data_IF_867073204644
#
_entry.id   IF_867073204644
#
_cell.length_a   1.000
_cell.length_b   1.000
_cell.length_c   1.000
_cell.angle_alpha   90.00
_cell.angle_beta   90.00
_cell.angle_gamma   90.00
#
_symmetry.space_group_name_H-M   'P 1'
#
loop_
_entity.id
_entity.type
_entity.pdbx_description
1 polymer ?
#
# COMPACT_ATOMS: atom_id res chain seq x y z
N UNK A 1 -5.24 -83.88 -11.30
CA UNK A 1 -3.93 -83.40 -10.48
C UNK A 1 -4.21 -81.81 -11.51
N UNK A 2 -5.07 -80.80 -10.61
CA UNK A 2 -5.42 -79.32 -10.90
C UNK A 2 -5.21 -78.88 -9.84
N UNK A 3 -3.86 -78.37 -10.61
CA UNK A 3 -3.41 -76.78 -9.53
C UNK A 3 -3.71 -75.50 -9.13
N UNK A 4 -4.83 -75.44 -8.40
CA UNK A 4 -5.14 -73.97 -8.37
C UNK A 4 -4.15 -72.91 -7.76
N UNK A 5 -3.79 -71.92 -8.72
CA UNK A 5 -3.31 -70.60 -8.63
C UNK A 5 -3.65 -69.74 -7.67
N UNK A 6 -3.69 -69.54 -6.76
CA UNK A 6 -4.05 -68.44 -5.07
C UNK A 6 -3.43 -67.31 -6.01
N UNK A 7 -3.89 -66.44 -7.06
CA UNK A 7 -3.21 -64.83 -6.96
C UNK A 7 -4.01 -64.10 -5.91
N UNK A 8 -3.11 -63.73 -4.83
CA UNK A 8 -2.85 -62.95 -4.21
C UNK A 8 -3.00 -61.16 -4.66
N UNK A 9 -4.27 -60.63 -4.68
CA UNK A 9 -4.41 -59.29 -5.26
C UNK A 9 -4.04 -58.34 -3.98
N UNK A 10 -2.86 -57.55 -3.78
CA UNK A 10 -2.40 -56.80 -3.35
C UNK A 10 -3.41 -55.29 -3.51
N UNK A 11 -4.26 -55.27 -2.71
CA UNK A 11 -5.12 -53.85 -3.22
C UNK A 11 -4.84 -52.48 -2.36
N UNK A 12 -3.43 -51.78 -2.87
CA UNK A 12 -2.76 -50.76 -2.53
C UNK A 12 -3.31 -49.46 -2.26
N UNK A 13 -4.40 -49.38 -1.14
CA UNK A 13 -5.15 -48.29 -1.13
C UNK A 13 -4.46 -47.42 -0.30
N UNK A 14 -3.90 -46.39 -1.61
CA UNK A 14 -3.16 -44.78 -1.11
C UNK A 14 -3.91 -44.28 -0.36
N UNK A 15 -4.51 -44.33 0.48
CA UNK A 15 -4.63 -43.49 1.81
C UNK A 15 -3.91 -42.17 1.56
N UNK A 16 -4.24 -41.03 0.68
CA UNK A 16 -4.06 -39.82 0.86
C UNK A 16 -4.34 -39.34 1.71
N UNK A 17 -3.58 -39.59 2.77
CA UNK A 17 -3.43 -38.20 3.69
C UNK A 17 -3.43 -37.31 3.49
N UNK A 18 -4.57 -36.02 3.12
CA UNK A 18 -4.70 -34.77 3.12
C UNK A 18 -4.34 -34.30 4.81
N UNK A 19 -2.53 -34.13 4.82
CA UNK A 19 -2.34 -32.93 5.77
C UNK A 19 -3.31 -32.03 6.22
N UNK A 20 -3.87 -32.53 7.06
CA UNK A 20 -4.86 -30.89 7.09
C UNK A 20 -4.07 -29.97 7.67
N UNK A 21 -4.01 -29.10 7.07
CA UNK A 21 -2.96 -27.95 7.43
C UNK A 21 -3.52 -27.18 8.39
N UNK A 22 -2.53 -27.16 9.82
CA UNK A 22 -2.77 -26.73 11.10
C UNK A 22 -2.89 -25.30 10.82
N UNK A 23 -3.89 -25.02 11.28
CA UNK A 23 -4.14 -23.09 11.53
C UNK A 23 -3.38 -22.90 12.86
N UNK A 24 -1.98 -21.89 12.04
CA UNK A 24 -1.45 -21.48 13.13
C UNK A 24 -1.60 -19.85 13.40
N UNK A 25 -1.15 -19.41 14.55
CA UNK A 25 -1.54 -18.04 14.62
C UNK A 25 -0.11 -17.53 14.68
N UNK A 26 0.19 -16.14 14.58
CA UNK A 26 1.08 -15.73 14.33
C UNK A 26 1.07 -13.54 14.38
N UNK A 27 1.87 -13.19 14.82
CA UNK A 27 1.85 -11.48 14.34
C UNK A 27 2.68 -10.90 14.17
N UNK A 28 2.49 -9.74 13.12
CA UNK A 28 3.25 -8.92 12.31
C UNK A 28 4.46 -8.58 12.86
N UNK A 29 5.44 -7.97 12.31
CA UNK A 29 7.02 -8.07 12.98
C UNK A 29 7.50 -6.78 11.89
N UNK A 30 8.51 -6.17 12.81
CA UNK A 30 9.39 -5.53 11.48
C UNK A 30 9.35 -4.30 10.63
N UNK A 31 9.62 -3.79 9.91
CA UNK A 31 9.42 -2.48 9.38
C UNK A 31 8.74 -2.24 7.97
N UNK A 32 7.58 -2.05 7.85
CA UNK A 32 6.72 -2.30 6.87
C UNK A 32 6.25 -3.47 6.09
N UNK A 33 6.03 -4.39 7.06
CA UNK A 33 5.64 -5.75 6.72
C UNK A 33 4.17 -5.58 5.74
N UNK A 34 4.38 -6.25 4.36
CA UNK A 34 3.37 -6.11 2.86
C UNK A 34 2.41 -7.25 2.49
N UNK A 35 1.27 -6.70 2.94
CA UNK A 35 0.40 -8.33 2.09
C UNK A 35 0.14 -8.10 0.80
N UNK A 36 0.34 -8.87 -0.08
CA UNK A 36 0.45 -9.05 -1.40
C UNK A 36 -1.11 -10.08 -1.79
N UNK A 37 -1.80 -10.11 -2.28
CA UNK A 37 -2.57 -10.92 -3.31
C UNK A 37 -1.90 -12.18 -3.83
N UNK A 38 -0.80 -11.73 -4.37
CA UNK A 38 -0.29 -13.19 -4.96
C UNK A 38 1.13 -13.36 -4.57
N UNK A 39 2.07 -14.64 -4.89
CA UNK A 39 3.01 -15.15 -4.40
C UNK A 39 4.16 -14.42 -5.76
N UNK A 40 5.16 -13.44 -5.19
CA UNK A 40 6.35 -13.44 -6.37
C UNK A 40 6.61 -11.99 -6.28
N UNK A 41 7.59 -11.45 -6.79
CA UNK A 41 7.69 -10.54 -7.28
C UNK A 41 6.98 -9.80 -8.63
N UNK A 42 5.67 -9.05 -8.65
CA UNK A 42 5.48 -8.84 -9.53
C UNK A 42 6.46 -7.32 -9.59
N UNK A 43 6.61 -7.08 -10.77
CA UNK A 43 7.58 -5.79 -11.19
C UNK A 43 6.93 -4.35 -10.95
N UNK A 44 5.58 -4.55 -11.39
CA UNK A 44 4.82 -3.26 -11.41
C UNK A 44 3.86 -3.17 -10.07
N UNK A 45 4.34 -3.99 -8.95
CA UNK A 45 3.25 -3.81 -8.04
C UNK A 45 1.69 -4.36 -8.20
N UNK A 46 1.20 -4.57 -8.86
CA UNK A 46 -0.20 -5.18 -8.83
C UNK A 46 -0.07 -6.19 -7.84
N UNK A 47 0.79 -7.06 -7.52
CA UNK A 47 0.30 -8.19 -6.31
C UNK A 47 0.06 -7.82 -4.77
N UNK A 48 1.16 -6.20 -4.41
CA UNK A 48 0.77 -5.83 -3.39
C UNK A 48 -0.63 -4.90 -3.02
N UNK A 49 -0.69 -5.59 -1.75
CA UNK A 49 -2.39 -4.93 -1.45
C UNK A 49 -2.07 -3.54 -0.44
N UNK A 50 -1.06 -3.98 0.59
CA UNK A 50 -0.71 -2.52 1.46
C UNK A 50 -0.04 -3.00 2.60
N UNK A 51 0.75 -2.05 2.97
CA UNK A 51 1.61 -2.25 4.03
C UNK A 51 0.59 -1.98 5.48
N UNK A 52 1.21 -2.84 6.13
CA UNK A 52 0.40 -3.06 7.86
C UNK A 52 1.39 -2.96 8.90
N UNK A 53 0.83 -3.39 9.57
CA UNK A 53 1.32 -2.52 11.10
C UNK A 53 2.23 -3.54 11.85
N UNK A 54 2.49 -3.22 12.71
CA UNK A 54 3.09 -4.55 13.43
C UNK A 54 2.52 -5.22 14.50
N UNK A 55 2.32 -6.50 15.07
CA UNK A 55 1.35 -6.72 16.30
C UNK A 55 0.53 -7.04 15.68
N UNK A 56 -0.38 -6.78 14.43
CA UNK A 56 -1.65 -7.71 13.76
C UNK A 56 -1.48 -9.00 14.03
N UNK A 57 -2.47 -9.51 14.34
CA UNK A 57 -2.92 -11.26 14.12
C UNK A 57 -2.99 -11.69 12.95
N UNK A 58 -2.24 -12.93 12.81
CA UNK A 58 -2.28 -13.55 11.22
C UNK A 58 -2.70 -15.16 11.67
N UNK A 59 -3.98 -15.25 10.97
CA UNK A 59 -4.13 -16.49 10.67
C UNK A 59 -3.46 -17.12 9.91
N UNK A 60 -2.77 -18.12 9.60
CA UNK A 60 -1.85 -18.99 8.81
C UNK A 60 -2.57 -20.02 8.72
N UNK A 61 -2.69 -20.16 7.27
CA UNK A 61 -3.42 -21.76 7.25
C UNK A 61 -2.35 -22.35 6.02
N UNK A 62 -1.34 -21.98 5.77
CA UNK A 62 -0.61 -22.47 4.65
C UNK A 62 0.78 -21.85 4.43
N UNK A 63 1.84 -22.27 4.25
CA UNK A 63 3.30 -21.51 3.96
C UNK A 63 4.14 -22.30 2.65
N UNK A 64 4.63 -21.70 2.04
CA UNK A 64 6.03 -21.62 1.29
C UNK A 64 7.02 -21.91 1.85
N UNK A 65 8.29 -22.30 1.16
CA UNK A 65 9.72 -21.27 1.39
C UNK A 65 9.54 -20.28 2.29
N UNK A 66 8.88 -18.79 1.05
CA UNK A 66 9.42 -17.23 1.59
C UNK A 66 7.90 -16.99 2.20
N UNK A 67 6.98 -17.57 1.75
CA UNK A 67 5.73 -16.92 2.09
C UNK A 67 4.75 -17.69 2.94
N UNK A 68 3.83 -17.05 3.95
CA UNK A 68 2.68 -17.64 4.73
C UNK A 68 1.47 -17.06 3.74
N UNK A 69 0.46 -18.34 3.81
CA UNK A 69 -0.91 -17.95 3.19
C UNK A 69 -1.62 -17.27 4.29
N UNK A 70 -2.25 -16.12 4.78
CA UNK A 70 -2.71 -15.44 6.08
C UNK A 70 -4.65 -15.76 5.03
N UNK A 71 -4.80 -16.43 5.61
CA UNK A 71 -6.78 -15.99 5.99
C UNK A 71 -6.98 -14.67 6.89
N UNK A 72 -7.40 -13.96 5.58
CA UNK A 72 -7.94 -12.67 6.44
C UNK A 72 -9.45 -12.80 6.84
N UNK A 73 -10.49 -13.31 6.17
CA UNK A 73 -11.89 -14.05 6.02
C UNK A 73 -11.61 -15.46 5.69
N UNK A 74 -13.49 -15.30 5.97
CA UNK A 74 -13.72 -16.68 5.56
C UNK A 74 -14.00 -17.11 3.99
N UNK A 75 -13.48 -15.80 3.38
CA UNK A 75 -13.12 -15.69 1.55
C UNK A 75 -12.41 -15.32 1.49
N UNK A 76 -11.56 -14.88 2.18
CA UNK A 76 -10.21 -13.47 1.49
C UNK A 76 -9.51 -14.26 2.83
N UNK A 77 -8.08 -14.50 1.19
CA UNK A 77 -6.72 -14.40 1.73
C UNK A 77 -5.62 -13.72 1.18
N UNK A 78 -4.41 -13.59 1.84
CA UNK A 78 -3.46 -12.71 1.39
C UNK A 78 -1.89 -13.55 1.55
N UNK A 79 -1.19 -13.07 1.33
CA UNK A 79 0.32 -13.86 1.36
C UNK A 79 1.30 -12.73 2.44
N UNK A 80 2.24 -13.01 2.88
CA UNK A 80 2.91 -12.20 3.49
C UNK A 80 4.45 -12.94 3.64
N UNK A 81 5.46 -12.83 3.81
CA UNK A 81 6.69 -13.09 3.83
C UNK A 81 6.90 -13.56 5.10
N UNK A 82 7.47 -14.30 5.12
CA UNK A 82 7.80 -15.15 6.27
C UNK A 82 8.87 -14.19 7.76
N UNK A 83 9.80 -13.43 7.05
CA UNK A 83 10.49 -12.49 7.93
C UNK A 83 9.61 -12.01 8.71
N UNK A 84 8.16 -11.26 8.20
CA UNK A 84 7.38 -10.16 8.38
C UNK A 84 6.23 -11.04 10.09
N UNK A 85 6.50 -12.20 10.29
CA UNK A 85 5.72 -13.12 11.01
C UNK A 85 6.42 -13.70 12.02
N UNK A 86 5.29 -13.54 13.51
CA UNK A 86 6.12 -14.55 14.67
C UNK A 86 5.06 -15.20 14.87
N UNK A 87 5.68 -16.41 15.30
CA UNK A 87 4.35 -17.17 16.10
C UNK A 87 3.83 -16.24 17.27
N UNK A 88 2.25 -16.46 17.80
CA UNK A 88 2.11 -16.11 18.40
C UNK A 88 0.72 -17.79 19.48
N UNK A 89 1.51 -18.43 20.34
CA UNK A 89 1.13 -19.19 20.52
C UNK A 89 0.01 -19.47 21.57
N UNK A 90 -0.41 -17.87 22.63
CA UNK A 90 -0.85 -17.58 23.30
C UNK A 90 -2.48 -16.86 23.12
N UNK A 91 -2.89 -16.83 21.87
CA UNK A 91 -3.56 -16.24 21.15
C UNK A 91 -4.68 -17.57 21.79
N UNK A 92 -6.28 -16.98 22.22
CA UNK A 92 -7.27 -17.68 22.10
C UNK A 92 -8.06 -17.11 20.70
N UNK A 93 -7.97 -18.25 20.09
CA UNK A 93 -8.67 -17.81 18.68
C UNK A 93 -10.46 -17.83 18.65
N UNK A 94 -10.61 -17.01 18.34
CA UNK A 94 -11.78 -16.65 18.24
C UNK A 94 -12.58 -16.44 16.13
N UNK A 95 -13.16 -16.87 15.79
CA UNK A 95 -14.07 -16.95 14.50
C UNK A 95 -14.08 -15.02 14.17
N UNK A 96 -14.57 -14.84 14.80
CA UNK A 96 -14.59 -12.73 14.82
C UNK A 96 -14.02 -11.89 15.89
N UNK A 97 -13.74 -10.79 15.47
CA UNK A 97 -13.35 -9.65 16.63
C UNK A 97 -14.51 -8.48 16.66
N UNK A 98 -14.85 -8.00 17.39
CA UNK A 98 -15.87 -6.91 17.38
C UNK A 98 -15.05 -5.89 16.93
N UNK A 99 -15.79 -4.84 16.07
CA UNK A 99 -15.35 -3.07 15.77
C UNK A 99 -16.21 -3.00 16.90
N UNK A 100 -15.78 -1.97 18.08
CA UNK A 100 -16.79 -1.38 19.45
C UNK A 100 -16.96 0.01 18.65
N UNK A 101 -16.49 0.95 18.12
CA UNK A 101 -16.75 2.53 18.34
C UNK A 101 -15.69 3.00 16.80
N UNK A 102 -16.76 4.07 16.17
CA UNK A 102 -15.62 5.13 15.55
C UNK A 102 -15.85 6.69 16.26
N UNK A 103 -14.40 7.34 16.44
CA UNK A 103 -14.54 8.61 16.72
C UNK A 103 -13.98 9.03 15.66
N UNK A 104 -14.36 10.08 15.23
CA UNK A 104 -13.69 11.11 14.35
C UNK A 104 -14.04 12.59 14.29
N UNK A 105 -12.52 13.42 14.68
CA UNK A 105 -12.00 14.68 15.18
C UNK A 105 -10.93 15.27 14.33
N UNK A 106 -10.87 16.38 14.01
CA UNK A 106 -9.92 17.45 13.67
C UNK A 106 -8.56 17.08 15.05
N UNK A 107 -7.19 16.77 13.98
CA UNK A 107 -6.37 16.95 15.38
C UNK A 107 -5.18 18.04 14.28
N UNK A 108 -4.51 18.97 15.51
CA UNK A 108 -3.57 19.84 14.67
C UNK A 108 -4.35 20.41 13.78
N UNK A 109 -3.88 21.29 13.01
CA UNK A 109 -4.39 22.29 11.72
C UNK A 109 -3.86 21.34 10.61
N UNK A 110 -3.61 20.14 10.54
CA UNK A 110 -3.27 19.43 9.37
C UNK A 110 -4.04 18.13 8.89
N UNK A 111 -4.55 17.77 9.92
CA UNK A 111 -5.15 16.15 9.80
C UNK A 111 -6.84 15.65 10.08
N UNK A 112 -8.00 14.95 9.86
CA UNK A 112 -8.63 14.98 10.41
C UNK A 112 -8.45 13.56 10.95
N UNK A 113 -8.77 12.49 12.18
CA UNK A 113 -8.31 11.47 12.92
C UNK A 113 -10.03 10.78 12.67
N UNK A 114 -9.95 9.89 12.11
CA UNK A 114 -10.61 8.90 11.85
C UNK A 114 -10.25 7.55 12.88
N UNK A 115 -10.83 6.87 13.97
CA UNK A 115 -10.16 6.37 15.41
C UNK A 115 -11.38 5.09 14.97
N UNK A 116 -10.86 4.01 14.74
CA UNK A 116 -12.03 2.71 14.90
C UNK A 116 -11.00 1.44 16.22
N UNK A 117 -12.28 1.59 17.20
CA UNK A 117 -11.92 0.56 18.28
C UNK A 117 -11.70 -0.44 17.73
N UNK A 118 -11.27 -1.06 18.34
CA UNK A 118 -10.75 -2.42 18.08
C UNK A 118 -11.03 -3.66 19.06
N UNK A 119 -11.70 -4.70 19.15
CA UNK A 119 -11.41 -5.80 20.60
C UNK A 119 -9.55 -6.27 20.00
N UNK A 120 -9.43 -6.52 18.54
CA UNK A 120 -7.92 -7.22 18.69
C UNK A 120 -7.26 -6.61 17.19
N UNK A 121 -6.03 -5.88 16.96
CA UNK A 121 -5.35 -5.35 15.69
C UNK A 121 -5.78 -6.86 14.72
N UNK A 122 -6.80 -6.55 13.37
CA UNK A 122 -7.01 -7.24 12.24
C UNK A 122 -6.47 -6.82 11.06
N UNK A 123 -5.97 -8.00 10.25
CA UNK A 123 -5.81 -7.19 9.33
C UNK A 123 -6.48 -6.36 8.37
N UNK A 124 -6.57 -5.41 7.96
CA UNK A 124 -6.99 -4.38 6.88
C UNK A 124 -6.53 -4.66 5.45
N UNK A 125 -7.37 -3.87 4.55
CA UNK A 125 -7.06 -3.13 3.45
C UNK A 125 -8.05 -1.87 3.37
N UNK A 126 -7.14 -0.96 2.71
CA UNK A 126 -7.52 0.83 2.53
C UNK A 126 -6.67 1.26 0.97
N UNK A 127 -8.30 1.78 0.52
CA UNK A 127 -7.88 2.24 -1.12
C UNK A 127 -8.81 3.63 -1.23
N UNK A 128 -8.12 4.54 -2.42
CA UNK A 128 -8.75 5.38 -2.54
C UNK A 128 -9.88 5.52 -3.71
N UNK A 129 -11.05 5.68 -4.27
CA UNK A 129 -12.03 6.11 -4.42
C UNK A 129 -12.42 7.26 -4.78
N UNK A 130 -12.72 7.97 -6.34
CA UNK A 130 -13.12 8.81 -6.84
C UNK A 130 -14.27 8.99 -6.96
N UNK A 131 -15.01 10.17 -7.17
CA UNK A 131 -16.34 10.39 -8.21
C UNK A 131 -17.75 9.86 -7.12
N UNK A 132 -17.58 10.86 -6.09
CA UNK A 132 -17.27 11.11 -5.35
C UNK A 132 -15.84 10.66 -4.44
N UNK A 133 -15.03 11.75 -3.94
CA UNK A 133 -13.77 11.54 -3.14
C UNK A 133 -14.07 10.15 -2.07
N UNK A 134 -13.40 8.88 -2.00
CA UNK A 134 -13.56 8.12 -0.64
C UNK A 134 -11.78 7.69 -0.68
N UNK A 135 -12.42 7.64 1.08
CA UNK A 135 -11.19 6.78 1.75
C UNK A 135 -12.20 5.19 1.85
N UNK A 136 -11.53 4.16 1.54
CA UNK A 136 -12.56 2.79 1.58
C UNK A 136 -11.45 2.18 2.71
N UNK A 137 -12.15 1.35 3.47
CA UNK A 137 -11.63 0.66 4.45
C UNK A 137 -12.22 -0.68 4.22
N UNK A 138 -11.84 -1.59 4.59
CA UNK A 138 -12.08 -3.20 4.61
C UNK A 138 -11.56 -3.75 5.91
N UNK A 139 -12.28 -4.01 6.95
CA UNK A 139 -11.56 -4.95 8.20
C UNK A 139 -11.94 -6.28 7.77
N UNK A 140 -10.65 -7.43 8.38
CA UNK A 140 -11.16 -8.52 7.85
C UNK A 140 -11.42 -9.25 9.57
N UNK A 141 -12.17 -10.94 9.86
CA UNK A 141 -12.12 -11.07 10.62
C UNK A 141 -13.00 -10.05 11.60
N UNK A 142 -13.57 -9.58 11.50
CA UNK A 142 -14.57 -8.70 11.82
C UNK A 142 -15.92 -8.71 11.93
N UNK A 143 -16.78 -8.32 13.02
CA UNK A 143 -18.14 -8.30 13.59
C UNK A 143 -18.65 -6.60 13.79
N UNK A 144 -19.38 -6.02 13.16
CA UNK A 144 -19.95 -4.57 14.02
C UNK A 144 -20.34 -4.96 15.09
N UNK A 145 -20.08 -4.12 16.28
CA UNK A 145 -20.87 -3.91 17.39
C UNK A 145 -21.12 -2.30 17.87
N UNK A 146 -21.10 -2.04 16.60
CA UNK A 146 -21.22 -0.26 16.67
C UNK A 146 -22.67 0.50 16.37
N UNK A 147 -23.02 1.02 17.20
CA UNK A 147 -24.69 1.65 17.70
C UNK A 147 -24.52 3.19 16.80
N UNK A 148 -23.42 3.75 17.05
CA UNK A 148 -23.51 5.15 16.71
C UNK A 148 -21.70 5.57 16.49
N UNK A 149 -21.91 6.72 15.20
CA UNK A 149 -21.15 7.09 14.82
C UNK A 149 -20.49 8.55 15.69
N UNK A 150 -19.54 8.60 16.02
CA UNK A 150 -19.11 9.89 16.79
C UNK A 150 -18.24 11.07 15.75
N UNK A 151 -19.11 12.11 15.03
CA UNK A 151 -18.40 13.13 14.27
C UNK A 151 -18.13 14.31 15.19
N UNK A 152 -17.03 15.14 15.33
CA UNK A 152 -16.57 16.45 15.92
C UNK A 152 -17.01 17.42 14.86
N UNK A 153 -18.00 18.68 14.75
CA UNK A 153 -18.00 19.53 13.73
C UNK A 153 -16.61 19.90 13.16
N UNK A 154 -15.83 20.32 13.54
CA UNK A 154 -14.95 20.52 13.50
C UNK A 154 -13.64 20.15 12.17
N UNK A 155 -14.38 18.54 11.79
CA UNK A 155 -13.65 17.68 10.93
C UNK A 155 -13.98 19.26 9.19
N UNK A 156 -12.40 18.95 8.88
CA UNK A 156 -11.90 19.93 7.58
C UNK A 156 -11.60 18.73 6.24
N UNK A 157 -11.62 17.76 6.26
CA UNK A 157 -11.37 17.09 4.87
C UNK A 157 -12.06 16.03 5.14
N UNK A 158 -12.80 15.30 6.73
CA UNK A 158 -13.69 14.02 6.50
C UNK A 158 -15.02 14.67 6.70
N UNK A 159 -16.21 14.35 5.33
CA UNK A 159 -17.26 15.32 5.30
C UNK A 159 -18.46 14.14 6.57
N UNK A 160 -17.92 12.62 5.86
CA UNK A 160 -18.85 12.04 6.89
C UNK A 160 -18.43 10.15 6.73
N UNK A 161 -18.37 9.18 7.37
CA UNK A 161 -18.17 8.12 7.83
C UNK A 161 -19.46 6.79 7.93
N UNK A 162 -19.75 5.73 7.00
CA UNK A 162 -20.45 5.07 7.08
C UNK A 162 -19.62 3.76 7.29
N UNK A 163 -20.67 3.15 7.57
CA UNK A 163 -19.84 1.41 7.96
C UNK A 163 -20.95 0.64 7.71
N UNK A 164 -20.31 -0.61 7.35
CA UNK A 164 -21.79 -1.81 6.60
C UNK A 164 -20.90 -3.06 7.00
N UNK A 165 -21.60 -4.10 7.32
CA UNK A 165 -21.14 -5.46 7.44
C UNK A 165 -21.13 -6.03 5.97
N UNK A 166 -19.92 -6.74 5.39
CA UNK A 166 -20.12 -6.42 3.94
C UNK A 166 -20.55 -8.31 3.79
N UNK A 167 -19.70 -8.80 4.27
CA UNK A 167 -19.69 -10.21 4.38
C UNK A 167 -19.71 -10.63 5.89
N UNK A 168 -20.54 -11.91 6.17
CA UNK A 168 -20.03 -12.27 7.92
C UNK A 168 -19.02 -11.88 8.89
N UNK A 169 -17.92 -11.93 8.51
CA UNK A 169 -16.80 -11.35 9.18
C UNK A 169 -15.84 -10.32 8.20
N UNK A 170 -16.40 -9.82 7.65
CA UNK A 170 -16.45 -8.45 6.94
C UNK A 170 -16.72 -7.08 7.10
N UNK A 171 -16.19 -6.20 7.55
CA UNK A 171 -16.38 -4.78 7.48
C UNK A 171 -16.05 -3.88 6.51
N UNK A 172 -16.97 -2.98 5.65
CA UNK A 172 -16.69 -1.59 5.23
C UNK A 172 -16.78 -0.52 5.43
N UNK A 173 -15.60 -0.07 6.15
CA UNK A 173 -15.97 1.27 6.24
C UNK A 173 -15.44 2.43 5.30
N UNK A 174 -16.43 3.29 4.63
CA UNK A 174 -16.50 4.20 3.56
C UNK A 174 -16.37 5.83 4.24
N UNK A 175 -15.26 6.67 4.08
CA UNK A 175 -14.90 7.50 4.73
C UNK A 175 -14.97 8.78 3.52
N UNK A 176 -16.01 10.02 3.36
CA UNK A 176 -16.07 10.26 2.41
C UNK A 176 -15.78 11.85 2.60
N UNK A 177 -15.02 12.10 1.41
CA UNK A 177 -13.97 13.91 1.53
C UNK A 177 -14.92 14.50 1.18
N UNK A 178 -14.33 15.82 1.78
CA UNK A 178 -15.47 16.94 1.76
C UNK A 178 -14.49 17.67 0.64
N UNK A 179 -13.31 17.63 0.13
CA UNK A 179 -12.20 18.07 -0.78
C UNK A 179 -12.61 17.15 -2.19
N UNK A 180 -12.39 18.01 -3.03
CA UNK A 180 -12.69 18.12 -4.59
C UNK A 180 -11.33 16.85 -5.27
N UNK A 181 -10.30 16.84 -4.27
CA UNK A 181 -9.19 15.95 -4.47
C UNK A 181 -8.78 15.41 -3.25
N UNK A 182 -7.90 13.99 -3.50
CA UNK A 182 -6.77 13.48 -2.24
C UNK A 182 -5.80 14.59 -2.16
N UNK A 183 -5.59 14.40 -0.53
CA UNK A 183 -4.43 15.04 -0.22
C UNK A 183 -3.86 13.90 0.66
N UNK A 184 -4.46 12.70 0.50
CA UNK A 184 -3.37 11.48 1.38
C UNK A 184 -4.16 11.03 2.55
N UNK A 185 -3.75 10.26 3.02
CA UNK A 185 -3.96 9.66 4.14
C UNK A 185 -2.55 8.60 5.21
N UNK A 186 -2.51 8.01 6.51
CA UNK A 186 -1.60 7.08 6.90
C UNK A 186 -2.68 6.53 7.72
N UNK A 187 -2.00 5.25 8.05
CA UNK A 187 -2.69 4.47 9.10
C UNK A 187 -1.72 4.13 10.06
N UNK A 188 -2.27 3.93 11.21
CA UNK A 188 -1.78 3.38 12.15
C UNK A 188 -2.55 2.74 13.66
N UNK A 189 -1.83 1.52 14.00
CA UNK A 189 -2.46 1.18 14.97
C UNK A 189 -1.96 1.23 16.29
N UNK A 190 -2.86 2.23 17.26
CA UNK A 190 -1.84 2.24 18.98
C UNK A 190 -2.64 1.39 19.66
N UNK A 191 -2.63 0.70 20.73
CA UNK A 191 -3.41 -0.49 20.89
C UNK A 191 -4.10 -1.25 20.28
N UNK A 192 -5.64 -1.26 20.28
CA UNK A 192 -6.24 -2.03 19.55
C UNK A 192 -7.35 -1.27 18.99
N UNK A 193 -6.87 0.22 18.42
CA UNK A 193 -7.73 1.48 17.59
C UNK A 193 -6.70 1.64 16.22
N UNK A 194 -7.54 1.30 15.73
CA UNK A 194 -6.77 1.61 14.23
C UNK A 194 -7.10 3.37 13.81
N UNK A 195 -6.22 4.13 13.63
CA UNK A 195 -6.52 5.43 13.55
C UNK A 195 -6.09 5.80 11.95
N UNK A 196 -6.97 6.33 11.11
CA UNK A 196 -6.66 6.62 10.14
C UNK A 196 -6.50 8.89 9.89
N UNK A 197 -5.63 9.00 9.82
CA UNK A 197 -5.17 10.45 9.83
C UNK A 197 -5.46 10.86 7.71
N UNK A 198 -5.90 11.42 7.84
CA UNK A 198 -7.04 12.13 6.58
C UNK A 198 -5.90 13.29 6.66
N UNK A 199 -5.73 13.75 5.82
CA UNK A 199 -4.87 14.55 5.84
C UNK A 199 -5.91 16.25 4.92
N UNK A 200 -5.42 17.14 5.60
CA UNK A 200 -6.35 18.27 5.05
C UNK A 200 -5.77 19.09 3.84
N UNK A 201 -6.41 19.56 2.85
CA UNK A 201 -6.24 20.51 1.76
C UNK A 201 -5.48 21.52 2.19
N UNK A 202 -4.20 21.67 1.82
CA UNK A 202 -3.34 22.93 2.44
C UNK A 202 -3.89 24.01 0.89
N UNK A 203 -3.60 24.97 1.33
CA UNK A 203 -3.61 26.45 0.71
C UNK A 203 -3.29 26.13 -0.81
N UNK A 204 -4.25 26.82 -1.96
CA UNK A 204 -3.79 26.07 -3.14
C UNK A 204 -2.33 27.10 -3.23
N UNK A 205 -1.34 27.08 -3.13
CA UNK A 205 -1.21 28.16 -3.77
C UNK A 205 0.76 27.22 -3.11
N UNK A 206 1.87 27.29 -4.31
CA UNK A 206 2.79 26.33 -4.13
C UNK A 206 4.26 26.63 -2.65
N UNK A 207 3.41 27.96 -2.37
CA UNK A 207 4.56 28.36 -1.12
C UNK A 207 3.90 27.22 0.25
N UNK A 208 2.63 26.96 0.07
CA UNK A 208 2.00 26.00 1.13
C UNK A 208 2.11 24.80 1.21
N UNK A 209 2.67 24.32 0.16
CA UNK A 209 3.00 22.62 0.13
C UNK A 209 4.56 22.57 0.56
N UNK A 210 4.93 21.23 1.10
CA UNK A 210 5.65 20.58 1.02
C UNK A 210 5.67 19.46 0.26
N UNK A 211 6.72 19.03 -0.89
CA UNK A 211 6.97 18.52 -2.06
C UNK A 211 7.94 17.88 -1.93
N UNK A 212 8.30 16.91 -1.33
CA UNK A 212 8.80 15.52 -1.63
C UNK A 212 9.31 15.26 -3.44
N UNK A 213 10.81 15.45 -3.60
CA UNK A 213 11.24 14.98 -4.95
C UNK A 213 12.16 13.46 -4.25
N UNK A 214 12.01 12.56 -5.75
CA UNK A 214 12.85 11.22 -4.91
C UNK A 214 13.72 11.31 -6.64
N UNK A 215 15.14 11.31 -6.33
CA UNK A 215 15.54 11.19 -7.45
C UNK A 215 16.12 9.70 -7.56
N UNK A 216 15.18 8.84 -8.45
CA UNK A 216 15.12 7.14 -8.59
C UNK A 216 16.67 6.73 -8.65
N UNK A 217 16.93 5.62 -8.06
CA UNK A 217 18.51 4.78 -8.17
C UNK A 217 19.65 5.22 -7.51
N UNK A 218 20.89 5.07 -7.42
CA UNK A 218 21.65 5.75 -6.76
C UNK A 218 22.70 4.92 -6.39
N UNK A 219 24.12 5.39 -6.05
CA UNK A 219 24.94 4.41 -5.68
C UNK A 219 25.41 3.44 -6.33
N UNK A 220 24.96 2.31 -6.12
CA UNK A 220 24.98 0.53 -6.57
C UNK A 220 24.33 0.75 -7.39
N UNK A 221 22.84 1.26 -7.10
CA UNK A 221 21.79 0.97 -8.61
C UNK A 221 22.10 2.25 -9.58
N UNK A 222 22.22 1.67 -10.72
CA UNK A 222 22.86 2.17 -11.65
C UNK A 222 20.96 2.35 -12.44
N UNK A 223 20.34 2.26 -12.07
CA UNK A 223 18.89 2.03 -13.07
C UNK A 223 19.39 1.52 -14.28
N UNK A 224 18.76 1.75 -15.17
CA UNK A 224 18.74 1.31 -16.89
C UNK A 224 19.72 2.38 -17.36
N UNK A 225 20.46 1.62 -18.55
CA UNK A 225 22.13 2.50 -19.57
C UNK A 225 21.12 2.57 -20.53
N UNK A 226 21.70 3.73 -21.01
CA UNK A 226 21.34 4.16 -22.35
C UNK A 226 22.29 3.11 -23.28
N UNK A 227 21.49 2.39 -24.23
CA UNK A 227 22.25 1.59 -25.22
C UNK A 227 23.44 2.20 -25.94
N UNK A 228 23.52 3.20 -26.40
CA UNK A 228 24.13 4.27 -26.95
C UNK A 228 24.80 4.81 -26.38
N UNK A 229 24.67 5.25 -25.85
CA UNK A 229 25.27 6.45 -24.59
C UNK A 229 26.09 5.75 -23.54
N UNK A 230 25.56 4.78 -23.08
CA UNK A 230 26.35 4.27 -21.47
C UNK A 230 26.02 4.97 -20.18
N UNK A 231 24.82 5.88 -20.69
CA UNK A 231 24.64 6.58 -19.32
C UNK A 231 23.87 6.23 -18.92
N UNK A 232 24.07 6.76 -17.48
CA UNK A 232 23.35 5.95 -16.20
C UNK A 232 22.12 6.71 -15.81
N UNK A 233 20.66 5.65 -15.60
CA UNK A 233 19.83 6.31 -14.96
C UNK A 233 20.00 7.06 -13.80
N UNK A 234 20.56 6.82 -13.03
CA UNK A 234 20.66 7.77 -11.93
C UNK A 234 21.36 8.74 -11.90
N UNK A 235 22.35 8.90 -12.76
CA UNK A 235 22.63 10.60 -12.59
C UNK A 235 21.78 11.06 -13.26
N UNK A 236 21.35 11.14 -14.29
CA UNK A 236 20.06 11.91 -15.02
C UNK A 236 18.90 12.20 -13.75
N UNK A 237 19.09 11.30 -13.26
CA UNK A 237 17.48 11.06 -12.52
C UNK A 237 18.07 12.92 -11.12
N UNK A 238 19.48 12.62 -10.74
CA UNK A 238 19.37 13.76 -9.65
C UNK A 238 19.92 14.80 -10.28
N UNK A 239 20.19 15.24 -11.44
CA UNK A 239 20.43 16.64 -12.23
C UNK A 239 19.01 17.07 -12.39
N UNK A 240 18.20 16.24 -13.27
CA UNK A 240 16.82 16.74 -13.38
C UNK A 240 16.14 17.30 -11.72
N UNK A 241 16.24 15.70 -10.82
CA UNK A 241 15.48 16.07 -9.67
C UNK A 241 16.16 17.13 -9.13
N UNK A 242 17.76 18.10 -8.92
CA UNK A 242 17.92 19.23 -8.37
C UNK A 242 17.29 20.65 -8.80
N UNK A 243 16.95 20.43 -10.43
CA UNK A 243 16.90 21.33 -11.34
C UNK A 243 15.61 21.74 -10.75
N UNK A 244 14.54 20.80 -10.68
CA UNK A 244 12.99 20.55 -9.96
C UNK A 244 13.05 21.04 -8.63
N UNK A 245 13.75 20.78 -7.77
CA UNK A 245 13.64 21.19 -6.31
C UNK A 245 14.27 22.72 -6.74
N UNK A 246 15.56 24.08 -7.14
CA UNK A 246 15.62 24.87 -7.46
C UNK A 246 14.59 25.46 -7.92
N UNK A 247 13.73 25.28 -8.70
CA UNK A 247 12.39 25.99 -9.32
C UNK A 247 11.48 25.78 -8.54
N UNK A 248 10.92 24.77 -7.91
CA UNK A 248 9.88 24.65 -6.85
C UNK A 248 10.30 25.30 -5.60
N UNK A 249 11.55 25.30 -5.01
CA UNK A 249 12.18 26.93 -4.06
C UNK A 249 12.07 28.19 -4.03
N UNK A 250 12.25 28.33 -5.64
CA UNK A 250 12.26 29.76 -6.02
C UNK A 250 10.66 29.97 -5.74
N UNK A 251 9.74 29.18 -6.37
CA UNK A 251 8.31 29.40 -6.33
C UNK A 251 7.98 29.48 -4.63
N UNK A 252 8.78 28.97 -3.38
CA UNK A 252 8.50 29.20 -2.48
C UNK A 252 7.97 27.51 -1.33
N UNK A 253 7.94 26.81 -2.21
CA UNK A 253 7.90 25.37 -1.59
C UNK A 253 8.80 24.84 -0.69
N UNK A 254 8.37 24.17 0.21
CA UNK A 254 9.05 23.66 0.89
C UNK A 254 9.41 21.88 -0.02
N UNK A 255 10.50 22.14 -0.24
CA UNK A 255 11.19 20.62 -0.79
C UNK A 255 12.24 19.49 0.34
N UNK A 256 11.70 18.60 -0.04
CA UNK A 256 12.23 17.70 0.43
C UNK A 256 13.05 16.63 -0.29
N UNK A 257 14.13 16.56 -0.61
CA UNK A 257 14.99 15.58 -1.55
C UNK A 257 15.47 14.21 -0.85
N UNK A 258 14.97 13.08 -0.98
CA UNK A 258 15.08 12.03 -0.94
C UNK A 258 16.77 11.05 -1.12
N UNK A 259 17.40 11.91 -1.62
CA UNK A 259 18.98 12.16 -2.48
C UNK A 259 19.31 13.47 -2.96
N UNK A 260 20.39 13.97 -2.47
CA UNK A 260 21.39 14.66 -3.02
C UNK A 260 22.52 14.79 -3.65
N UNK A 261 22.93 13.79 -3.54
CA UNK A 261 24.57 12.81 -3.95
C UNK A 261 23.98 11.68 -4.60
N UNK A 262 25.20 10.91 -5.20
CA UNK A 262 25.19 9.46 -5.44
C UNK A 262 25.02 8.47 -4.30
N UNK A 263 23.71 8.64 -4.10
CA UNK A 263 23.80 7.07 -2.67
C UNK A 263 22.97 6.31 -2.87
N UNK A 264 23.18 5.02 -2.21
CA UNK A 264 22.17 4.14 -2.46
C UNK A 264 20.90 4.27 -1.17
N UNK A 265 19.98 4.49 -1.77
CA UNK A 265 18.65 4.68 -0.96
C UNK A 265 17.72 3.63 -1.54
N UNK A 266 17.12 2.45 -0.47
CA UNK A 266 17.04 1.36 -0.70
C UNK A 266 15.13 1.97 -1.23
N UNK A 267 14.32 1.26 -1.81
CA UNK A 267 12.68 1.20 -1.89
C UNK A 267 11.92 1.75 0.04
N UNK A 268 12.21 0.52 0.66
CA UNK A 268 11.92 1.06 2.16
C UNK A 268 12.51 1.77 3.30
N UNK A 269 14.01 2.19 2.68
CA UNK A 269 14.01 3.73 3.52
C UNK A 269 13.25 4.88 2.80
N UNK A 270 13.26 4.71 1.80
CA UNK A 270 12.54 6.13 1.08
C UNK A 270 11.16 6.31 1.64
N UNK A 271 10.47 5.14 1.58
CA UNK A 271 9.05 5.34 2.71
C UNK A 271 9.32 5.96 4.18
N UNK A 272 10.05 5.14 4.72
CA UNK A 272 10.59 5.24 6.30
C UNK A 272 10.77 6.92 6.28
N UNK A 273 11.94 7.78 5.30
CA UNK A 273 12.03 8.97 5.66
C UNK A 273 11.12 9.79 4.93
N UNK A 274 10.55 9.60 4.42
CA UNK A 274 9.26 10.26 3.15
C UNK A 274 7.97 10.54 4.40
N UNK A 275 7.58 9.12 5.40
CA UNK A 275 7.07 9.11 6.51
C UNK A 275 6.80 10.23 7.44
N UNK A 276 8.51 10.49 7.93
CA UNK A 276 8.75 11.43 8.35
C UNK A 276 8.47 13.33 8.15
N UNK A 277 8.47 13.36 6.93
CA UNK A 277 8.09 14.92 6.54
C UNK A 277 6.32 14.74 6.19
N UNK A 278 6.11 13.56 6.18
CA UNK A 278 4.46 13.67 5.42
C UNK A 278 4.14 14.73 4.71
N UNK A 279 4.79 14.56 3.14
CA UNK A 279 4.78 15.62 1.70
C UNK A 279 3.30 15.57 1.49
N UNK A 280 2.62 16.36 1.08
CA UNK A 280 1.84 16.81 0.24
C UNK A 280 1.91 16.10 -0.86
N UNK A 281 2.57 16.23 -1.61
CA UNK A 281 3.18 15.90 -3.06
C UNK A 281 4.65 14.82 -2.87
N UNK A 282 4.66 13.72 -3.82
CA UNK A 282 5.90 12.76 -3.91
C UNK A 282 5.73 13.03 -5.38
N UNK A 283 6.76 13.59 -6.22
CA UNK A 283 7.04 13.50 -7.55
C UNK A 283 8.17 12.40 -7.71
N UNK A 284 8.89 11.23 -7.92
CA UNK A 284 9.98 10.42 -8.05
C UNK A 284 9.88 10.25 -9.85
N UNK A 285 11.28 10.94 -9.68
CA UNK A 285 11.83 10.67 -11.52
C UNK A 285 12.54 9.11 -11.71
N UNK A 286 12.42 9.10 -13.09
CA UNK A 286 12.69 7.47 -13.75
C UNK A 286 12.85 8.17 -15.08
N UNK A 287 13.83 7.25 -15.49
CA UNK A 287 13.76 6.73 -17.01
C UNK A 287 13.65 5.23 -17.12
N UNK A 288 12.76 5.58 -18.53
CA UNK A 288 12.69 4.54 -18.95
C UNK A 288 13.73 3.20 -19.63
N UNK A 289 13.84 2.16 -20.41
CA UNK A 289 14.75 1.90 -21.47
C UNK A 289 13.76 1.12 -21.99
N UNK A 290 13.56 1.03 -23.73
CA UNK A 290 12.96 -0.23 -24.09
C UNK A 290 14.76 -1.08 -25.61
N UNK A 291 14.64 -2.12 -25.79
CA UNK A 291 15.55 -3.04 -26.67
C UNK A 291 15.01 -2.52 -28.04
N UNK A 292 13.70 -2.23 -28.13
CA UNK A 292 13.01 -2.18 -29.66
C UNK A 292 12.96 -0.61 -29.67
N UNK A 293 13.54 0.28 -30.52
CA UNK A 293 13.41 1.93 -31.06
C UNK A 293 12.48 2.56 -31.08
N UNK A 294 11.62 1.87 -31.52
CA UNK A 294 9.84 2.14 -31.91
C UNK A 294 9.26 2.77 -31.15
N UNK A 295 9.49 1.88 -29.12
CA UNK A 295 9.49 1.87 -27.91
C UNK A 295 9.41 3.17 -27.70
N UNK A 296 9.58 4.59 -27.18
CA UNK A 296 9.81 5.36 -26.97
C UNK A 296 8.83 6.35 -26.47
N UNK A 297 8.99 8.07 -25.69
CA UNK A 297 8.10 8.49 -25.31
C UNK A 297 8.00 8.81 -23.97
N UNK A 298 7.26 9.57 -23.53
CA UNK A 298 6.93 10.00 -21.86
C UNK A 298 5.61 9.07 -21.15
N UNK A 299 5.95 8.55 -20.11
CA UNK A 299 4.63 7.88 -18.87
C UNK A 299 4.61 8.69 -17.88
N UNK A 300 3.37 9.00 -17.16
CA UNK A 300 3.26 9.36 -16.18
C UNK A 300 2.81 7.94 -15.33
N UNK A 301 3.04 7.71 -14.00
CA UNK A 301 2.62 6.68 -13.19
C UNK A 301 1.87 7.46 -11.94
N UNK A 302 0.57 6.56 -11.27
CA UNK A 302 -0.08 6.97 -9.81
C UNK A 302 -0.40 5.31 -8.87
N UNK A 303 0.28 5.50 -7.72
CA UNK A 303 -0.27 4.24 -7.31
C UNK A 303 -1.50 4.37 -7.18
N UNK A 304 -2.25 5.66 -6.13
CA UNK A 304 -3.31 5.28 -5.71
C UNK A 304 -4.70 6.46 -6.76
N UNK A 305 -5.62 6.07 -6.94
CA UNK A 305 -6.39 6.97 -7.95
C UNK A 305 -6.99 7.98 -7.87
N UNK A 306 -6.69 8.33 -6.55
CA UNK A 306 -7.14 9.79 -6.31
C UNK A 306 -5.93 11.02 -6.35
N UNK A 307 -4.92 10.52 -6.95
CA UNK A 307 -3.28 11.15 -7.65
C UNK A 307 -3.29 11.25 -9.62
N UNK A 308 -4.37 10.41 -10.03
CA UNK A 308 -4.37 10.20 -11.33
C UNK A 308 -4.68 11.70 -12.07
N UNK A 309 -5.38 12.19 -11.57
CA UNK A 309 -5.52 14.38 -12.19
C UNK A 309 -4.21 14.64 -11.69
N UNK A 310 -3.62 15.04 -10.88
CA UNK A 310 -1.97 15.59 -11.14
C UNK A 310 -1.32 14.66 -11.72
N UNK A 311 -1.02 12.81 -12.10
CA UNK A 311 -0.08 12.73 -12.91
C UNK A 311 -0.63 12.74 -14.63
N UNK A 312 -2.02 13.09 -14.59
CA UNK A 312 -2.52 13.18 -15.92
C UNK A 312 -1.98 14.63 -16.38
N UNK A 313 -2.30 15.89 -15.40
CA UNK A 313 -1.75 17.03 -15.61
C UNK A 313 -0.25 16.85 -16.29
N UNK A 314 0.72 16.50 -15.56
CA UNK A 314 1.99 16.44 -15.38
C UNK A 314 2.32 15.72 -17.04
N UNK A 315 1.58 14.59 -17.49
CA UNK A 315 1.75 14.02 -18.31
C UNK A 315 1.73 14.94 -19.68
N UNK A 316 0.17 15.78 -19.57
CA UNK A 316 0.01 16.66 -20.51
C UNK A 316 1.25 17.72 -21.02
N UNK A 317 1.61 18.14 -19.39
CA UNK A 317 2.54 18.92 -20.11
C UNK A 317 4.39 19.21 -20.27
N UNK A 318 4.48 17.33 -19.77
CA UNK A 318 5.36 16.97 -20.90
C UNK A 318 5.07 16.82 -22.54
N UNK A 319 4.15 16.45 -22.83
CA UNK A 319 3.35 16.25 -24.21
C UNK A 319 3.82 17.56 -25.08
N UNK A 320 3.56 18.67 -24.23
CA UNK A 320 4.23 20.61 -24.66
C UNK A 320 5.36 20.69 -25.34
N UNK A 321 6.29 19.49 -25.08
CA UNK A 321 7.68 19.17 -25.67
C UNK A 321 8.33 18.34 -26.66
N UNK A 322 7.26 18.55 -27.41
CA UNK A 322 6.96 17.23 -28.98
C UNK A 322 7.49 16.12 -28.41
N UNK A 323 6.96 15.05 -27.29
CA UNK A 323 7.21 13.75 -27.04
C UNK A 323 6.64 13.40 -27.10
N UNK A 324 6.57 11.98 -27.69
CA UNK A 324 5.67 10.72 -27.76
C UNK A 324 4.47 10.37 -26.64
N UNK A 325 3.34 10.13 -26.61
CA UNK A 325 2.96 9.54 -25.24
C UNK A 325 2.81 8.33 -25.42
N UNK A 326 2.88 8.09 -24.24
CA UNK A 326 3.65 6.51 -23.92
C UNK A 326 2.14 6.23 -22.62
N UNK A 327 1.50 6.89 -21.98
CA UNK A 327 0.18 7.05 -21.48
C UNK A 327 0.45 7.04 -19.25
N UNK A 328 -0.64 7.34 -19.23
CA UNK A 328 -0.94 7.68 -17.85
C UNK A 328 -0.81 6.23 -16.71
N UNK A 329 -0.23 5.84 -16.15
CA UNK A 329 -0.13 4.05 -15.69
C UNK A 329 -0.47 4.41 -14.17
N UNK A 330 -1.82 3.39 -14.13
CA UNK A 330 -2.39 3.44 -12.69
C UNK A 330 -2.42 2.29 -11.90
N UNK A 331 -2.11 1.97 -10.68
CA UNK A 331 -1.64 1.10 -9.45
C UNK A 331 -0.24 1.00 -9.49
N UNK A 332 0.65 1.84 -10.24
CA UNK A 332 2.08 1.19 -9.79
C UNK A 332 2.56 1.61 -8.59
N UNK A 333 3.11 0.75 -7.97
CA UNK A 333 3.79 0.47 -6.61
C UNK A 333 5.55 0.03 -6.58
#
# INVERSE_FOLDING_TARGET
MRKVLLAFLLLNIFFSIKAQNKISYYRSKGKLPMMSYSKGSDRLGGAKMNIIDTNILLKIIDSTHEFFTVQLSKNHTAYLEKEFAIPDTLVKPKNYYLCNSINIKSIEDSFDLVSINMEEKVPYKIWMENNPNKIMLQLYGVQSNINWINQRINTKSVKNVTINQTEDDVITVTIELSNKQHWGFSTSYIHNTLNIKVKHAPKPEIKNLIIAIDAGHGGNNKGTIGSKTKIEEKDYTLIYAKELEKLLTKKGAKVIMTRTTDTSFGNKDRILFLQQYSPHLLISLHFNASVKPEINGVSTYYKHIGFKPLAQSILQKMLELDLNEFGNIGQFN
#
